data_IF_808906421227
#
_entry.id   IF_808906421227
#
_cell.length_a   1.000
_cell.length_b   1.000
_cell.length_c   1.000
_cell.angle_alpha   90.00
_cell.angle_beta   90.00
_cell.angle_gamma   90.00
#
_symmetry.space_group_name_H-M   'P 1'
#
loop_
_entity.id
_entity.type
_entity.pdbx_description
1 polymer ?
#
# COMPACT_ATOMS: atom_id res chain seq x y z
N UNK A 1 5.72 30.26 -85.05
CA UNK A 1 5.85 29.77 -84.06
C UNK A 1 5.67 30.26 -82.57
N UNK A 2 4.36 31.25 -82.06
CA UNK A 2 4.57 31.92 -81.01
C UNK A 2 4.02 30.79 -79.86
N UNK A 3 4.47 32.02 -78.72
CA UNK A 3 4.23 30.92 -77.02
C UNK A 3 3.05 31.36 -76.08
N UNK A 4 2.68 30.53 -76.15
CA UNK A 4 1.50 30.31 -74.79
C UNK A 4 1.37 31.46 -73.53
N UNK A 5 1.13 32.50 -73.48
CA UNK A 5 0.85 33.00 -72.26
C UNK A 5 -0.59 32.92 -71.78
N UNK A 6 -0.99 32.59 -70.04
CA UNK A 6 -2.40 32.95 -69.94
C UNK A 6 -2.87 31.43 -69.52
N UNK A 7 -2.77 31.70 -68.01
CA UNK A 7 -4.07 31.94 -67.27
C UNK A 7 -3.51 32.69 -65.70
N UNK A 8 -3.61 33.49 -64.67
CA UNK A 8 -3.52 33.97 -63.84
C UNK A 8 -5.02 34.62 -63.77
N UNK A 9 -5.99 33.66 -63.17
CA UNK A 9 -6.93 34.09 -62.93
C UNK A 9 -8.04 33.29 -62.23
N UNK A 10 -7.50 32.55 -60.98
CA UNK A 10 -8.68 31.37 -60.45
C UNK A 10 -8.46 31.29 -59.01
N UNK A 11 -7.22 32.58 -58.00
CA UNK A 11 -6.89 31.87 -57.14
C UNK A 11 -7.48 33.22 -56.16
N UNK A 12 -8.30 33.54 -56.27
CA UNK A 12 -9.15 34.87 -55.72
C UNK A 12 -10.49 34.00 -55.11
N UNK A 13 -11.47 33.09 -55.84
CA UNK A 13 -12.73 32.56 -55.36
C UNK A 13 -12.66 31.33 -54.87
N UNK A 14 -11.19 30.22 -54.45
CA UNK A 14 -11.21 29.30 -53.26
C UNK A 14 -10.99 29.44 -52.03
N UNK A 15 -10.22 30.57 -52.08
CA UNK A 15 -10.58 31.25 -50.43
C UNK A 15 -11.54 31.54 -49.94
N UNK A 16 -12.21 32.46 -50.51
CA UNK A 16 -13.90 32.76 -49.81
C UNK A 16 -14.90 31.55 -49.45
N UNK A 17 -14.39 29.99 -50.14
CA UNK A 17 -15.22 29.40 -49.75
C UNK A 17 -14.73 28.05 -48.51
N UNK A 18 -13.35 28.22 -48.68
CA UNK A 18 -12.58 27.58 -47.46
C UNK A 18 -12.90 28.44 -45.74
N UNK A 19 -13.09 29.72 -46.18
CA UNK A 19 -13.03 30.43 -45.23
C UNK A 19 -14.27 30.30 -44.06
N UNK A 20 -15.49 30.07 -45.27
CA UNK A 20 -17.13 29.90 -44.97
C UNK A 20 -16.96 28.28 -44.29
N UNK A 21 -15.98 27.58 -45.13
CA UNK A 21 -16.44 26.18 -44.61
C UNK A 21 -15.96 26.16 -43.70
N UNK A 22 -14.73 26.52 -43.26
CA UNK A 22 -14.33 26.51 -41.83
C UNK A 22 -14.93 26.83 -40.63
N UNK A 23 -16.10 28.52 -40.88
CA UNK A 23 -16.63 29.08 -39.84
C UNK A 23 -17.65 28.03 -39.82
N UNK A 24 -18.22 26.60 -40.46
CA UNK A 24 -19.36 25.95 -40.68
C UNK A 24 -18.71 25.43 -39.89
N UNK A 25 -18.01 24.58 -39.15
CA UNK A 25 -17.13 23.96 -38.56
C UNK A 25 -16.96 24.03 -37.24
N UNK A 26 -16.72 24.92 -36.52
CA UNK A 26 -16.82 25.79 -35.16
C UNK A 26 -18.32 26.22 -34.36
N UNK A 27 -19.29 25.78 -35.28
CA UNK A 27 -20.94 26.04 -34.17
C UNK A 27 -20.78 25.02 -33.04
N UNK A 28 -20.85 25.92 -32.06
CA UNK A 28 -21.13 25.74 -30.71
C UNK A 28 -22.32 24.51 -30.98
N UNK A 29 -21.55 23.31 -30.05
CA UNK A 29 -23.12 22.23 -29.49
C UNK A 29 -24.03 22.40 -29.40
N UNK A 30 -24.88 22.64 -30.13
CA UNK A 30 -26.46 23.46 -30.14
C UNK A 30 -27.22 23.21 -28.88
N UNK A 31 -26.96 24.20 -28.03
CA UNK A 31 -27.88 23.96 -26.51
C UNK A 31 -29.46 23.57 -26.70
N UNK A 32 -29.83 22.63 -26.24
CA UNK A 32 -30.90 21.65 -26.09
C UNK A 32 -31.49 22.46 -24.94
N UNK A 33 -33.17 22.16 -25.05
CA UNK A 33 -33.67 22.74 -24.03
C UNK A 33 -33.90 21.20 -23.26
N UNK A 34 -33.42 21.65 -21.51
CA UNK A 34 -33.57 20.64 -20.77
C UNK A 34 -35.26 19.87 -20.81
N UNK A 35 -35.36 18.91 -20.72
CA UNK A 35 -36.53 17.98 -20.98
C UNK A 35 -37.02 18.25 -19.37
N UNK A 36 -38.26 18.15 -19.27
CA UNK A 36 -39.26 17.89 -18.46
C UNK A 36 -38.85 15.77 -18.13
N UNK A 37 -38.52 15.75 -16.82
CA UNK A 37 -38.12 14.20 -16.40
C UNK A 37 -38.85 13.90 -15.39
N UNK A 38 -38.59 12.62 -15.05
CA UNK A 38 -39.53 11.73 -13.77
C UNK A 38 -39.28 12.88 -12.74
N UNK A 39 -40.98 12.78 -12.57
CA UNK A 39 -41.36 14.06 -11.46
C UNK A 39 -43.10 14.36 -11.29
N UNK A 40 -43.29 15.50 -10.98
CA UNK A 40 -44.84 15.72 -11.06
C UNK A 40 -45.10 16.85 -11.20
N UNK A 41 -45.63 17.58 -12.01
CA UNK A 41 -45.90 18.52 -12.47
C UNK A 41 -47.53 19.23 -11.75
N UNK A 42 -47.41 20.68 -11.13
CA UNK A 42 -48.60 21.01 -10.29
C UNK A 42 -50.10 20.99 -11.28
N UNK A 43 -51.23 20.41 -11.16
CA UNK A 43 -52.04 20.65 -12.30
C UNK A 43 -52.46 22.33 -12.63
N UNK A 44 -52.62 22.36 -13.61
CA UNK A 44 -52.78 24.21 -14.17
C UNK A 44 -51.15 24.62 -13.95
N UNK A 45 -50.28 24.24 -14.01
CA UNK A 45 -48.95 24.87 -13.67
C UNK A 45 -48.10 24.15 -14.30
N UNK A 46 -47.73 23.76 -15.61
CA UNK A 46 -47.00 22.66 -15.92
C UNK A 46 -45.27 23.66 -15.71
N UNK A 47 -45.37 24.17 -15.71
CA UNK A 47 -43.93 24.96 -15.18
C UNK A 47 -43.15 24.55 -14.20
N UNK A 48 -44.57 24.35 -12.75
CA UNK A 48 -44.35 23.99 -11.58
C UNK A 48 -43.69 22.61 -11.78
N UNK A 49 -43.18 22.03 -11.72
CA UNK A 49 -42.20 20.77 -11.79
C UNK A 49 -41.87 20.51 -10.59
N UNK A 50 -41.61 19.31 -10.10
CA UNK A 50 -40.82 18.70 -8.95
C UNK A 50 -40.20 17.18 -9.25
N UNK A 51 -39.11 17.46 -9.44
CA UNK A 51 -38.49 16.27 -10.13
C UNK A 51 -37.21 16.65 -10.56
N UNK A 52 -36.88 15.54 -11.68
CA UNK A 52 -35.40 15.53 -12.52
C UNK A 52 -36.01 16.15 -14.05
N UNK A 53 -34.81 16.21 -14.61
CA UNK A 53 -34.87 17.06 -15.76
C UNK A 53 -34.02 16.47 -16.64
N UNK A 54 -34.23 15.96 -18.39
CA UNK A 54 -33.61 15.34 -18.73
C UNK A 54 -32.45 16.18 -19.63
N UNK A 55 -31.16 15.75 -19.19
CA UNK A 55 -29.71 16.38 -19.94
C UNK A 55 -30.20 16.36 -21.44
N UNK A 56 -29.00 16.53 -22.31
CA UNK A 56 -29.15 16.18 -23.47
C UNK A 56 -28.41 15.11 -23.83
N UNK A 57 -28.11 14.32 -23.26
CA UNK A 57 -27.26 12.75 -23.20
C UNK A 57 -28.29 11.94 -22.44
N UNK A 58 -29.81 12.47 -21.75
CA UNK A 58 -30.85 11.65 -21.57
C UNK A 58 -30.69 11.42 -20.14
N UNK A 59 -29.57 11.58 -19.39
CA UNK A 59 -29.35 11.00 -17.76
C UNK A 59 -30.00 12.11 -16.81
N UNK A 60 -30.79 11.73 -15.44
CA UNK A 60 -31.66 12.93 -14.72
C UNK A 60 -30.61 14.12 -13.94
N UNK A 61 -30.68 15.03 -14.20
CA UNK A 61 -30.08 16.22 -13.39
C UNK A 61 -31.26 17.32 -12.51
N UNK A 62 -30.74 17.91 -11.48
CA UNK A 62 -31.71 18.31 -10.67
C UNK A 62 -31.35 19.54 -10.64
N UNK A 63 -32.06 20.56 -10.35
CA UNK A 63 -32.48 22.02 -10.49
C UNK A 63 -31.50 22.55 -8.72
N UNK A 64 -30.76 22.95 -9.08
CA UNK A 64 -29.65 23.88 -7.33
C UNK A 64 -30.54 25.30 -7.33
N UNK A 65 -31.22 25.94 -7.41
CA UNK A 65 -31.27 26.83 -7.08
C UNK A 65 -33.07 26.74 -6.71
N UNK A 66 -33.66 26.90 -5.22
CA UNK A 66 -35.11 26.34 -5.11
C UNK A 66 -35.85 27.92 -5.52
N UNK A 67 -35.01 29.04 -5.97
CA UNK A 67 -36.08 30.19 -6.22
C UNK A 67 -35.86 30.88 -7.49
N UNK A 68 -35.27 30.07 -8.37
CA UNK A 68 -35.55 30.61 -9.77
C UNK A 68 -36.50 30.13 -10.84
N UNK A 69 -36.75 30.35 -11.69
CA UNK A 69 -37.11 29.78 -12.88
C UNK A 69 -36.86 28.21 -13.44
N UNK A 70 -37.32 27.55 -13.37
CA UNK A 70 -37.69 25.91 -14.29
C UNK A 70 -36.68 25.86 -15.18
N UNK A 71 -35.70 24.98 -15.39
CA UNK A 71 -34.71 25.36 -16.50
C UNK A 71 -35.65 24.48 -17.71
N UNK A 72 -36.90 24.46 -17.80
CA UNK A 72 -37.37 23.54 -19.17
C UNK A 72 -37.49 25.17 -20.14
N UNK A 73 -37.66 24.69 -21.34
CA UNK A 73 -37.64 25.83 -22.46
C UNK A 73 -36.41 26.63 -22.41
N UNK A 74 -35.52 26.47 -21.76
CA UNK A 74 -34.25 27.20 -21.31
C UNK A 74 -33.25 26.16 -21.86
N UNK A 75 -32.40 27.04 -23.13
CA UNK A 75 -31.29 26.83 -23.54
C UNK A 75 -29.99 26.17 -22.35
N UNK A 76 -29.59 24.75 -22.41
CA UNK A 76 -29.02 24.52 -21.51
C UNK A 76 -27.55 23.54 -21.65
N UNK A 77 -26.39 23.83 -21.17
CA UNK A 77 -25.38 23.79 -21.65
C UNK A 77 -24.79 22.97 -20.45
N UNK A 78 -23.90 21.81 -21.29
CA UNK A 78 -23.15 20.84 -20.50
C UNK A 78 -21.62 21.84 -20.04
N UNK A 79 -21.42 22.34 -18.69
CA UNK A 79 -20.17 22.58 -18.08
C UNK A 79 -19.51 21.70 -17.76
N UNK A 80 -19.44 20.32 -17.55
CA UNK A 80 -18.65 19.55 -16.94
C UNK A 80 -18.68 19.31 -15.69
N UNK A 81 -17.84 18.12 -14.98
CA UNK A 81 -17.56 18.15 -13.48
C UNK A 81 -16.96 19.23 -13.13
N UNK A 82 -17.23 19.82 -11.87
CA UNK A 82 -16.29 20.99 -11.26
C UNK A 82 -16.11 20.52 -9.73
N UNK A 83 -15.64 21.11 -9.06
CA UNK A 83 -15.34 20.71 -7.87
C UNK A 83 -15.85 22.15 -6.82
N UNK A 84 -16.67 22.83 -7.46
CA UNK A 84 -17.67 24.20 -6.90
C UNK A 84 -18.71 24.25 -8.06
N UNK A 85 -19.94 24.54 -7.06
CA UNK A 85 -21.01 24.92 -7.55
C UNK A 85 -21.13 25.87 -6.88
N UNK A 86 -22.38 27.12 -7.39
CA UNK A 86 -23.00 28.44 -6.20
C UNK A 86 -22.57 28.47 -4.75
N UNK A 87 -21.24 28.69 -4.26
CA UNK A 87 -20.74 28.74 -3.67
C UNK A 87 -20.76 27.53 -2.48
N UNK A 88 -20.96 26.48 -2.89
CA UNK A 88 -20.72 25.20 -2.09
C UNK A 88 -19.67 24.60 -1.46
N UNK A 89 -19.39 24.84 0.22
CA UNK A 89 -18.45 23.86 0.80
C UNK A 89 -17.75 22.82 0.22
N UNK A 90 -16.67 21.90 0.39
CA UNK A 90 -16.08 21.02 -0.07
C UNK A 90 -17.22 19.71 0.30
N UNK A 91 -17.65 19.60 2.13
CA UNK A 91 -18.63 18.63 2.56
C UNK A 91 -20.16 18.76 1.78
N UNK A 92 -20.36 20.14 1.51
CA UNK A 92 -21.91 20.30 0.93
C UNK A 92 -21.79 19.35 -0.76
N UNK A 93 -20.65 19.98 -1.49
CA UNK A 93 -20.46 18.98 -2.74
C UNK A 93 -20.51 17.71 -2.44
N UNK A 94 -19.86 16.74 -2.10
CA UNK A 94 -19.84 15.49 -1.30
C UNK A 94 -20.82 14.82 -1.17
N UNK A 95 -21.98 15.65 0.01
CA UNK A 95 -23.27 15.25 0.48
C UNK A 95 -24.24 15.30 -0.96
N UNK A 96 -23.65 16.37 -1.77
CA UNK A 96 -25.01 16.39 -3.24
C UNK A 96 -24.33 15.56 -4.24
N UNK A 97 -22.74 14.79 -4.40
CA UNK A 97 -22.24 14.24 -5.39
C UNK A 97 -23.16 13.11 -4.88
N UNK A 98 -22.92 12.32 -3.05
CA UNK A 98 -23.08 11.10 -3.08
C UNK A 98 -24.69 10.69 -2.85
N UNK A 99 -25.92 11.68 -2.71
CA UNK A 99 -27.31 11.44 -3.22
C UNK A 99 -27.38 11.25 -4.23
N UNK A 100 -27.01 12.15 -5.33
CA UNK A 100 -27.28 12.62 -6.81
C UNK A 100 -26.89 10.48 -7.30
N UNK A 101 -25.41 10.30 -6.94
CA UNK A 101 -25.02 9.16 -7.56
C UNK A 101 -25.95 8.21 -6.93
N UNK A 102 -26.43 7.89 -5.42
CA UNK A 102 -27.39 6.96 -5.39
C UNK A 102 -28.59 6.84 -5.66
N UNK A 103 -29.38 7.93 -5.92
CA UNK A 103 -30.44 8.50 -6.28
C UNK A 103 -31.43 9.03 -7.23
N UNK A 104 -29.82 9.82 -7.87
CA UNK A 104 -30.43 11.33 -8.74
C UNK A 104 -31.00 10.35 -9.99
N UNK A 105 -30.15 9.29 -10.87
CA UNK A 105 -30.19 8.86 -12.27
C UNK A 105 -31.54 8.15 -12.09
N UNK A 106 -32.44 8.21 -11.88
CA UNK A 106 -33.95 7.57 -10.87
C UNK A 106 -34.78 7.87 -12.14
N UNK A 107 -35.86 6.67 -12.77
CA UNK A 107 -37.02 6.82 -13.21
C UNK A 107 -37.93 6.65 -12.55
N UNK A 108 -38.02 6.30 -11.31
CA UNK A 108 -39.07 7.07 -10.80
C UNK A 108 -39.31 7.97 -9.78
N UNK A 109 -40.70 8.30 -10.11
CA UNK A 109 -41.46 9.96 -9.97
C UNK A 109 -41.67 10.34 -8.16
N UNK A 110 -41.64 9.37 -7.02
CA UNK A 110 -41.21 9.72 -6.29
C UNK A 110 -39.98 9.69 -5.42
N UNK A 111 -39.06 9.23 -6.41
CA UNK A 111 -37.79 9.35 -5.44
C UNK A 111 -37.03 10.77 -6.54
N UNK A 112 -37.67 10.87 -7.58
CA UNK A 112 -36.46 11.97 -8.33
C UNK A 112 -37.50 13.65 -7.37
N UNK A 113 -38.51 13.26 -7.34
CA UNK A 113 -39.20 14.09 -6.18
C UNK A 113 -38.60 14.52 -4.94
N UNK A 114 -38.05 13.42 -4.31
CA UNK A 114 -37.66 13.59 -3.26
C UNK A 114 -36.22 13.77 -3.37
N UNK A 115 -35.66 13.38 -4.29
CA UNK A 115 -33.92 14.17 -4.30
C UNK A 115 -33.88 15.49 -4.63
N UNK A 116 -35.12 16.46 -5.45
CA UNK A 116 -35.17 17.46 -5.84
C UNK A 116 -35.22 18.67 -4.18
N UNK A 117 -36.00 17.84 -3.68
CA UNK A 117 -36.30 17.77 -2.48
C UNK A 117 -35.05 18.19 -1.22
N UNK A 118 -34.07 17.37 -1.86
CA UNK A 118 -33.47 17.09 -0.85
C UNK A 118 -31.87 17.86 -0.77
N UNK A 119 -31.82 17.86 -2.57
CA UNK A 119 -30.75 18.69 -3.25
C UNK A 119 -31.39 20.17 -3.01
N UNK A 120 -32.47 20.80 -3.22
CA UNK A 120 -32.70 22.06 -2.40
C UNK A 120 -32.28 22.38 -1.18
N UNK A 121 -32.54 21.39 -0.41
CA UNK A 121 -32.13 21.40 1.23
C UNK A 121 -30.59 21.11 1.52
N UNK A 122 -29.60 20.65 0.90
CA UNK A 122 -28.23 20.72 0.83
C UNK A 122 -27.62 21.97 0.07
N UNK A 123 -28.34 23.14 -1.02
CA UNK A 123 -27.21 23.52 -1.83
C UNK A 123 -28.04 24.80 -1.61
N UNK A 124 -29.68 25.06 -1.14
CA UNK A 124 -30.14 26.45 -1.04
C UNK A 124 -31.28 26.39 0.02
N UNK A 125 -30.97 26.17 0.99
CA UNK A 125 -31.64 25.54 1.96
C UNK A 125 -32.53 26.95 2.56
N UNK A 126 -31.34 28.19 2.74
CA UNK A 126 -32.25 29.35 3.05
C UNK A 126 -33.52 29.90 2.37
N UNK A 127 -33.18 29.92 0.96
CA UNK A 127 -34.09 30.28 -0.08
C UNK A 127 -35.22 29.31 -0.19
N UNK A 128 -34.87 28.26 0.12
CA UNK A 128 -36.08 26.59 -0.17
C UNK A 128 -37.02 27.03 1.30
N UNK A 129 -36.48 27.58 2.52
CA UNK A 129 -37.34 27.36 3.41
C UNK A 129 -38.02 28.82 3.61
N UNK A 130 -37.36 29.87 2.63
CA UNK A 130 -38.00 31.00 2.65
C UNK A 130 -39.58 31.03 1.58
N UNK A 131 -39.28 30.11 0.42
CA UNK A 131 -40.49 29.87 0.20
C UNK A 131 -41.74 28.82 0.68
N UNK A 132 -41.48 28.54 1.84
CA UNK A 132 -42.15 27.61 2.89
C UNK A 132 -41.93 25.98 2.26
N UNK A 133 -40.98 26.15 2.00
CA UNK A 133 -40.38 24.50 2.56
C UNK A 133 -41.18 23.25 1.55
N UNK A 134 -40.59 21.87 2.25
CA UNK A 134 -41.27 20.96 1.63
C UNK A 134 -43.13 20.65 1.57
N UNK A 135 -43.89 21.45 2.67
CA UNK A 135 -44.88 22.27 2.48
C UNK A 135 -45.55 22.85 1.06
N UNK A 136 -44.65 23.80 0.80
CA UNK A 136 -45.02 24.46 -0.56
C UNK A 136 -44.97 23.79 -1.81
N UNK A 137 -43.72 22.88 -2.11
CA UNK A 137 -43.15 21.92 -3.15
C UNK A 137 -44.26 20.84 -3.34
N UNK A 138 -44.36 20.25 -2.11
CA UNK A 138 -45.10 18.57 -2.27
C UNK A 138 -46.59 19.08 -3.02
N UNK A 139 -46.68 20.45 -2.90
CA UNK A 139 -48.70 20.48 -3.47
C UNK A 139 -48.46 20.25 -5.35
N UNK A 140 -46.59 20.16 -5.48
CA UNK A 140 -46.77 20.27 -6.82
C UNK A 140 -47.18 18.41 -7.27
N UNK A 141 -47.24 17.43 -6.40
CA UNK A 141 -46.73 16.37 -6.25
C UNK A 141 -48.75 15.88 -5.93
N UNK A 142 -49.53 14.58 -6.40
CA UNK A 142 -50.72 13.97 -6.31
C UNK A 142 -50.86 14.04 -4.99
N UNK A 143 -52.28 14.00 -4.02
CA UNK A 143 -52.05 14.10 -2.85
C UNK A 143 -51.79 12.24 -2.50
N UNK A 144 -52.25 11.76 -3.01
CA UNK A 144 -51.87 10.47 -2.66
C UNK A 144 -50.86 9.60 -2.67
N UNK A 145 -49.32 10.82 -3.43
CA UNK A 145 -47.94 10.49 -3.34
C UNK A 145 -47.35 11.10 -2.14
N UNK A 146 -47.95 12.68 -2.02
CA UNK A 146 -47.27 13.31 -0.47
C UNK A 146 -46.45 12.59 0.39
N UNK A 147 -47.00 12.02 0.77
CA UNK A 147 -46.50 11.28 2.13
C UNK A 147 -45.22 10.80 1.72
N UNK A 148 -45.23 10.13 0.64
CA UNK A 148 -44.44 8.96 0.43
C UNK A 148 -43.23 9.77 0.00
N UNK A 149 -43.36 10.75 -0.97
CA UNK A 149 -42.16 11.73 -1.17
C UNK A 149 -41.52 12.04 0.03
N UNK A 150 -42.36 12.70 0.59
CA UNK A 150 -41.92 13.17 2.04
C UNK A 150 -41.21 12.48 3.03
N UNK A 151 -41.47 11.12 3.07
CA UNK A 151 -41.03 9.92 3.86
C UNK A 151 -39.08 10.09 2.74
N UNK A 152 -39.53 9.63 2.02
CA UNK A 152 -38.38 9.21 1.23
C UNK A 152 -37.01 10.62 0.88
N UNK A 153 -37.50 12.03 1.21
CA UNK A 153 -36.46 13.09 1.37
C UNK A 153 -36.36 13.23 2.47
N UNK A 154 -36.91 13.22 3.56
CA UNK A 154 -36.28 13.00 5.09
C UNK A 154 -35.50 11.39 5.17
N UNK A 155 -35.84 10.54 4.55
CA UNK A 155 -34.77 9.78 4.41
C UNK A 155 -33.45 10.18 3.88
N UNK A 156 -33.38 10.70 2.51
CA UNK A 156 -32.43 11.46 1.61
C UNK A 156 -31.66 12.28 2.77
N UNK A 157 -32.19 12.71 3.20
CA UNK A 157 -31.48 14.32 3.67
C UNK A 157 -30.61 13.59 5.15
N UNK A 158 -31.37 12.52 5.87
CA UNK A 158 -30.89 11.75 6.63
C UNK A 158 -29.18 10.81 6.75
N UNK A 159 -29.79 10.16 5.14
CA UNK A 159 -27.98 9.95 5.17
C UNK A 159 -27.03 10.57 4.62
N UNK A 160 -27.94 11.93 3.40
CA UNK A 160 -26.81 12.99 3.38
C UNK A 160 -26.22 13.35 4.82
N UNK A 161 -27.02 13.79 5.94
CA UNK A 161 -26.41 14.58 6.59
C UNK A 161 -25.07 13.37 7.57
N UNK A 162 -25.28 12.08 7.42
CA UNK A 162 -24.67 11.06 8.13
C UNK A 162 -22.94 11.19 7.43
N UNK A 163 -23.11 11.64 5.87
CA UNK A 163 -22.01 11.59 5.28
C UNK A 163 -20.78 12.56 5.95
N UNK A 164 -19.99 12.55 6.42
CA UNK A 164 -19.13 12.44 6.99
C UNK A 164 -17.94 11.91 6.31
N UNK A 165 -16.62 12.77 5.83
CA UNK A 165 -15.59 12.37 4.90
C UNK A 165 -14.66 12.40 5.52
N UNK A 166 -13.95 11.50 6.57
CA UNK A 166 -12.72 11.19 6.96
C UNK A 166 -11.79 11.31 5.81
N UNK A 167 -10.14 12.01 6.29
CA UNK A 167 -9.60 11.53 5.27
C UNK A 167 -9.23 10.07 5.05
N UNK A 168 -9.32 9.62 3.94
CA UNK A 168 -8.51 7.95 3.85
C UNK A 168 -7.47 7.90 4.47
N UNK A 169 -7.24 6.34 5.29
CA UNK A 169 -5.73 6.37 5.98
C UNK A 169 -5.96 5.25 5.83
N UNK A 170 -3.95 4.75 5.59
CA UNK A 170 -3.57 3.95 5.28
C UNK A 170 -2.25 3.57 5.98
N UNK A 171 -1.70 2.79 7.43
CA UNK A 171 -0.36 2.63 8.21
C UNK A 171 -0.32 1.19 8.08
N UNK A 172 0.92 0.70 7.97
CA UNK A 172 1.74 -0.49 7.93
C UNK A 172 2.14 -0.47 9.12
N UNK A 173 2.42 -1.65 9.70
CA UNK A 173 2.69 -1.68 11.42
C UNK A 173 3.55 -2.96 11.22
N UNK A 174 4.93 -3.08 12.00
CA UNK A 174 5.78 -4.57 11.83
C UNK A 174 5.78 -4.80 13.32
N UNK A 175 5.83 -6.05 13.54
CA UNK A 175 6.04 -6.81 15.10
C UNK A 175 7.10 -7.30 14.92
N UNK A 176 8.20 -7.42 16.30
CA UNK A 176 8.84 -7.91 16.17
C UNK A 176 8.66 -9.63 17.02
N UNK A 177 9.23 -10.71 16.72
CA UNK A 177 8.14 -11.97 17.91
C UNK A 177 9.23 -11.45 18.73
N UNK A 178 8.33 -12.28 19.88
CA UNK A 178 8.95 -11.87 21.15
C UNK A 178 10.34 -13.03 21.21
N UNK A 179 11.48 -12.85 21.58
CA UNK A 179 12.49 -13.65 21.42
C UNK A 179 13.40 -13.68 20.02
N UNK A 180 12.72 -13.72 18.83
CA UNK A 180 12.98 -13.57 17.76
C UNK A 180 13.02 -12.75 16.73
N UNK A 181 14.62 -12.00 16.92
CA UNK A 181 14.49 -11.49 15.97
C UNK A 181 14.60 -11.34 14.47
N UNK A 182 14.12 -12.48 13.96
CA UNK A 182 13.62 -13.08 12.11
C UNK A 182 12.72 -12.71 12.12
N UNK A 183 11.35 -13.52 13.18
CA UNK A 183 10.35 -12.96 13.18
C UNK A 183 9.65 -11.98 13.28
N UNK A 184 8.57 -11.97 12.68
CA UNK A 184 7.24 -10.66 13.36
C UNK A 184 6.14 -10.50 12.38
N UNK A 185 5.09 -9.77 12.54
CA UNK A 185 3.82 -9.75 11.54
C UNK A 185 4.10 -8.43 11.10
N UNK A 186 3.92 -8.50 9.98
CA UNK A 186 3.30 -7.07 9.44
C UNK A 186 1.63 -6.66 9.28
N UNK A 187 1.35 -5.87 9.93
CA UNK A 187 -0.44 -4.96 9.52
C UNK A 187 -0.75 -4.06 8.78
N UNK A 188 -1.64 -4.33 7.93
CA UNK A 188 -2.34 -3.19 7.59
C UNK A 188 -3.56 -2.59 7.90
N UNK A 189 -3.78 -1.75 8.52
CA UNK A 189 -4.90 -0.96 8.66
C UNK A 189 -5.05 0.26 8.42
N UNK A 190 -6.25 0.33 7.72
CA UNK A 190 -6.66 1.20 6.40
C UNK A 190 -8.24 1.51 6.69
N UNK A 191 -9.06 2.72 6.36
CA UNK A 191 -9.69 3.29 6.45
C UNK A 191 -10.24 3.95 4.93
N UNK A 192 -11.28 3.97 4.02
CA UNK A 192 -11.90 3.07 3.98
C UNK A 192 -11.47 1.33 3.81
N UNK A 193 -12.02 0.61 3.09
CA UNK A 193 -11.30 -0.94 2.41
C UNK A 193 -10.50 -0.39 1.25
N UNK A 194 -9.18 -1.20 1.61
CA UNK A 194 -8.11 -0.77 0.56
C UNK A 194 -7.65 -2.23 -0.12
N UNK A 195 -6.85 -2.33 -1.20
CA UNK A 195 -6.62 -3.43 -1.88
C UNK A 195 -4.97 -2.76 -2.62
N UNK A 196 -4.05 -3.64 -2.88
CA UNK A 196 -2.73 -2.70 -3.15
C UNK A 196 -1.52 -3.88 -3.49
N UNK A 197 -0.53 -3.18 -3.37
CA UNK A 197 1.04 -4.39 -3.60
C UNK A 197 1.63 -3.91 -2.07
N UNK A 198 2.35 -4.62 -1.49
CA UNK A 198 3.26 -4.50 -0.35
C UNK A 198 4.46 -4.69 -0.54
N UNK A 199 5.93 -3.77 -0.88
CA UNK A 199 6.93 -4.29 -0.84
C UNK A 199 7.39 -4.62 0.49
N UNK A 200 8.84 -5.19 0.65
CA UNK A 200 9.44 -5.07 2.16
C UNK A 200 11.06 -5.52 1.55
N UNK A 201 11.72 -4.16 2.45
CA UNK A 201 13.05 -4.10 2.61
C UNK A 201 13.61 -5.48 4.00
N UNK A 202 14.56 -5.70 3.48
CA UNK A 202 15.22 -6.74 4.17
C UNK A 202 14.65 -7.50 5.22
N UNK A 203 13.35 -8.09 4.40
CA UNK A 203 12.88 -9.26 4.98
C UNK A 203 11.47 -9.50 3.71
N UNK A 204 11.08 -10.70 3.86
CA UNK A 204 10.22 -11.62 3.01
C UNK A 204 8.89 -12.35 3.68
N UNK A 205 7.98 -12.60 2.96
CA UNK A 205 7.06 -12.99 3.11
C UNK A 205 7.31 -14.43 3.28
N UNK A 206 6.46 -14.94 4.74
CA UNK A 206 7.10 -16.17 5.13
C UNK A 206 6.10 -17.09 4.74
N UNK A 207 5.20 -16.82 4.11
CA UNK A 207 4.54 -17.76 2.47
C UNK A 207 4.86 -17.79 1.82
N UNK A 208 5.16 -17.09 0.71
CA UNK A 208 5.64 -16.89 -0.61
C UNK A 208 7.27 -16.64 -0.48
N UNK A 209 8.16 -16.60 0.36
CA UNK A 209 9.75 -16.45 0.05
C UNK A 209 9.91 -15.14 -0.44
N UNK A 210 9.12 -14.20 -0.93
CA UNK A 210 9.30 -13.37 -1.78
C UNK A 210 8.95 -11.64 -1.04
N UNK A 211 9.80 -10.39 -1.26
CA UNK A 211 9.96 -9.60 -1.29
C UNK A 211 8.61 -8.64 -1.59
N UNK A 212 7.95 -9.07 -2.33
CA UNK A 212 6.95 -8.14 -2.47
C UNK A 212 5.52 -9.55 -2.57
N UNK A 213 4.00 -9.00 -2.13
CA UNK A 213 2.98 -9.07 -2.07
C UNK A 213 1.86 -8.29 -2.56
N UNK A 214 1.08 -9.11 -4.04
CA UNK A 214 0.13 -8.22 -4.19
C UNK A 214 -1.16 -8.37 -3.84
N UNK A 215 -2.32 -7.66 -3.19
CA UNK A 215 -3.31 -8.05 -3.40
C UNK A 215 -3.49 -8.00 -1.88
N UNK A 216 -2.91 -7.26 -0.79
CA UNK A 216 -3.26 -7.34 0.22
C UNK A 216 -3.90 -6.12 0.42
N UNK A 217 -4.89 -6.87 1.34
CA UNK A 217 -6.00 -5.79 1.67
C UNK A 217 -5.80 -5.33 3.12
N UNK A 218 -7.29 -4.21 3.67
CA UNK A 218 -7.43 -3.71 5.02
C UNK A 218 -7.53 -5.17 5.82
N UNK A 219 -6.85 -4.50 7.21
CA UNK A 219 -6.86 -6.14 7.95
C UNK A 219 -6.23 -7.15 7.64
N UNK A 220 -5.20 -7.63 6.59
CA UNK A 220 -4.50 -8.39 6.92
C UNK A 220 -3.26 -8.72 8.17
N UNK A 221 -3.19 -9.28 7.94
CA UNK A 221 -1.76 -9.94 9.51
C UNK A 221 -1.03 -10.97 8.38
N UNK A 222 0.57 -10.62 8.20
CA UNK A 222 1.40 -11.25 7.27
C UNK A 222 2.58 -11.78 8.25
N UNK A 223 2.90 -13.17 8.11
CA UNK A 223 3.98 -13.70 8.85
C UNK A 223 4.77 -12.96 7.85
N UNK A 224 6.36 -12.70 8.28
CA UNK A 224 7.38 -12.11 7.29
C UNK A 224 8.89 -12.43 8.04
N UNK A 225 10.05 -13.53 7.23
CA UNK A 225 10.99 -13.46 7.63
C UNK A 225 12.03 -12.20 7.48
N UNK A 226 12.34 -11.68 8.40
CA UNK A 226 13.87 -11.26 8.50
C UNK A 226 15.05 -11.11 7.38
N UNK A 227 15.33 -10.69 6.79
CA UNK A 227 17.19 -11.04 5.96
C UNK A 227 17.57 -10.13 6.33
N UNK A 228 18.89 -10.67 7.26
CA UNK A 228 19.95 -9.65 7.71
C UNK A 228 20.66 -8.81 6.23
N UNK A 229 20.87 -7.79 6.09
CA UNK A 229 22.08 -7.53 4.96
C UNK A 229 23.47 -8.24 5.55
N UNK A 230 24.27 -8.65 4.70
CA UNK A 230 25.23 -9.17 4.77
C UNK A 230 26.16 -8.58 5.35
N UNK A 231 26.77 -9.12 6.65
CA UNK A 231 28.24 -8.32 7.75
C UNK A 231 27.33 -7.15 8.42
N UNK A 232 25.70 -7.44 8.38
CA UNK A 232 25.52 -6.17 9.43
C UNK A 232 25.23 -6.84 10.61
N UNK A 233 25.76 -6.36 11.90
CA UNK A 233 25.58 -6.34 13.70
C UNK A 233 24.18 -6.19 14.14
N UNK A 234 23.29 -5.27 13.14
CA UNK A 234 21.55 -4.69 13.58
C UNK A 234 20.95 -4.17 12.48
N UNK A 235 20.08 -4.67 12.46
CA UNK A 235 19.48 -4.28 10.98
C UNK A 235 17.69 -3.61 11.39
N UNK A 236 17.10 -3.38 10.43
CA UNK A 236 15.93 -2.90 10.41
C UNK A 236 15.10 -3.57 9.26
N UNK A 237 14.17 -3.97 9.33
CA UNK A 237 12.82 -4.36 8.42
C UNK A 237 12.19 -3.49 7.90
N UNK A 238 11.64 -2.86 6.77
CA UNK A 238 10.70 -2.19 6.22
C UNK A 238 9.69 -1.92 5.66
N UNK A 239 8.30 -1.86 5.09
CA UNK A 239 7.44 -2.33 4.50
C UNK A 239 6.93 -1.05 4.01
N UNK A 240 6.52 -0.86 2.19
CA UNK A 240 6.03 -0.02 2.02
C UNK A 240 4.71 0.01 1.16
N UNK A 241 4.17 0.47 0.89
CA UNK A 241 2.71 0.57 -0.30
C UNK A 241 2.75 1.74 -1.06
N UNK A 242 2.79 1.84 -2.65
CA UNK A 242 2.17 2.98 -3.48
C UNK A 242 0.87 3.18 -3.83
N UNK A 243 0.52 1.76 -4.03
CA UNK A 243 -0.57 1.49 -4.83
C UNK A 243 -1.47 1.06 -4.30
N UNK A 244 -2.10 1.59 -2.93
CA UNK A 244 -3.29 0.93 -2.06
C UNK A 244 -4.50 1.79 -2.65
N UNK A 245 -5.63 0.80 -3.46
CA UNK A 245 -6.47 1.29 -3.70
C UNK A 245 -7.83 1.43 -3.08
N UNK A 246 -8.05 2.08 -2.71
CA UNK A 246 -9.71 2.29 -2.37
C UNK A 246 -10.69 2.21 -2.95
N UNK A 247 -11.99 1.85 -2.98
CA UNK A 247 -13.03 1.57 -4.09
C UNK A 247 -13.56 2.90 -4.21
N UNK A 248 -14.15 2.69 -5.62
CA UNK A 248 -14.46 4.41 -6.39
C UNK A 248 -15.57 4.98 -5.47
N UNK A 249 -15.37 6.39 -4.50
CA UNK A 249 -16.49 6.76 -3.97
C UNK A 249 -17.24 8.05 -4.79
N UNK A 250 -18.07 9.00 -4.12
CA UNK A 250 -18.34 10.08 -4.86
C UNK A 250 -17.28 11.08 -4.16
N UNK A 251 -16.64 11.66 -4.48
CA UNK A 251 -15.88 13.37 -4.67
C UNK A 251 -16.87 14.26 -4.37
N UNK A 252 -15.93 15.44 -4.04
CA UNK A 252 -16.49 16.53 -3.71
C UNK A 252 -16.67 17.50 -4.81
N UNK A 253 -17.48 16.69 -6.39
CA UNK A 253 -17.33 17.19 -7.33
C UNK A 253 -18.96 16.86 -7.75
N UNK A 254 -19.97 17.92 -8.74
CA UNK A 254 -21.16 17.33 -9.72
C UNK A 254 -20.54 17.87 -10.81
N UNK A 255 -21.48 16.98 -11.88
CA UNK A 255 -21.85 17.71 -13.34
C UNK A 255 -22.89 18.50 -12.84
N UNK A 256 -22.25 19.97 -13.62
CA UNK A 256 -23.18 20.65 -14.28
C UNK A 256 -23.46 21.52 -15.42
N UNK A 257 -24.94 21.24 -15.43
CA UNK A 257 -25.35 22.20 -16.66
C UNK A 257 -25.83 23.62 -16.49
N UNK A 258 -25.05 24.56 -16.89
CA UNK A 258 -25.40 25.83 -17.22
C UNK A 258 -26.65 26.00 -18.26
N UNK A 259 -28.18 26.59 -17.13
CA UNK A 259 -28.99 27.00 -18.02
C UNK A 259 -29.46 28.58 -18.02
N UNK A 260 -28.73 29.84 -18.93
CA UNK A 260 -28.73 30.53 -18.51
C UNK A 260 -30.20 31.16 -18.32
N UNK A 261 -30.48 32.27 -17.00
CA UNK A 261 -32.22 32.98 -16.62
C UNK A 261 -32.99 32.15 -16.10
N UNK A 262 -32.64 30.52 -15.74
CA UNK A 262 -33.35 29.15 -15.09
C UNK A 262 -32.34 28.73 -14.03
N UNK A 263 -32.68 28.01 -13.70
CA UNK A 263 -31.84 27.11 -11.93
C UNK A 263 -31.16 26.50 -13.01
N UNK A 264 -29.55 26.18 -12.42
CA UNK A 264 -28.88 25.23 -12.68
C UNK A 264 -29.08 24.14 -12.86
N UNK A 265 -28.56 23.16 -13.46
CA UNK A 265 -28.98 21.68 -13.33
C UNK A 265 -27.71 20.88 -12.73
N UNK A 266 -27.44 20.14 -11.43
CA UNK A 266 -26.65 19.07 -11.22
C UNK A 266 -27.08 17.94 -11.33
N UNK A 267 -26.07 17.17 -11.93
CA UNK A 267 -26.00 15.51 -12.04
C UNK A 267 -24.96 15.33 -11.05
N UNK A 268 -24.64 13.63 -10.73
CA UNK A 268 -23.30 12.97 -10.15
C UNK A 268 -22.47 13.33 -11.14
N UNK A 269 -21.28 13.90 -9.99
CA UNK A 269 -19.94 14.03 -10.86
C UNK A 269 -19.26 12.89 -10.85
N UNK A 270 -20.00 11.53 -10.44
CA UNK A 270 -18.92 10.38 -10.62
C UNK A 270 -18.21 9.77 -9.25
N UNK A 271 -17.75 8.71 -9.35
CA UNK A 271 -17.00 8.47 -8.49
C UNK A 271 -15.35 8.31 -9.18
N UNK A 272 -14.52 8.06 -8.09
CA UNK A 272 -13.09 8.13 -8.44
C UNK A 272 -13.18 7.23 -7.13
N UNK A 273 -11.86 6.33 -7.92
CA UNK A 273 -10.93 5.33 -6.97
C UNK A 273 -9.66 6.52 -5.64
N UNK A 274 -9.70 6.02 -4.78
CA UNK A 274 -8.41 7.02 -4.34
C UNK A 274 -6.89 5.94 -4.00
N UNK A 275 -5.68 6.17 -4.34
CA UNK A 275 -4.62 5.87 -4.22
C UNK A 275 -4.01 6.33 -2.80
N UNK A 276 -4.16 5.59 -2.12
CA UNK A 276 -3.45 5.50 -1.06
C UNK A 276 -1.60 5.16 -0.55
N UNK A 277 -0.89 5.81 0.00
CA UNK A 277 0.81 5.20 0.04
C UNK A 277 0.88 5.22 1.58
N UNK A 278 1.72 4.25 2.41
CA UNK A 278 1.62 3.21 3.51
C UNK A 278 3.03 3.45 3.87
N UNK A 279 3.46 3.76 4.43
CA UNK A 279 4.66 2.77 4.72
C UNK A 279 4.99 2.52 6.50
N UNK A 280 6.02 1.60 6.97
CA UNK A 280 6.39 1.48 8.40
C UNK A 280 7.47 0.48 8.11
N UNK A 281 8.05 0.55 9.86
CA UNK A 281 9.00 0.12 9.79
C UNK A 281 9.54 -0.72 11.43
N UNK A 282 10.32 -1.28 11.29
CA UNK A 282 10.80 -1.83 13.18
C UNK A 282 10.74 -0.63 13.91
N UNK A 283 10.27 -0.64 15.22
CA UNK A 283 9.94 0.11 15.99
C UNK A 283 11.45 0.09 16.97
N UNK A 284 12.66 -0.70 16.81
CA UNK A 284 13.70 -1.21 17.13
C UNK A 284 14.40 -1.62 16.10
N UNK A 285 15.59 -2.04 16.59
CA UNK A 285 16.92 -2.39 15.99
C UNK A 285 16.64 -4.50 16.00
N UNK A 286 16.90 -4.80 15.12
CA UNK A 286 16.66 -6.29 15.29
C UNK A 286 19.15 -6.44 15.36
N UNK A 287 19.13 -7.84 15.73
CA UNK A 287 20.49 -8.16 16.11
C UNK A 287 20.67 -9.41 15.42
N UNK A 288 21.93 -9.45 14.82
CA UNK A 288 22.68 -10.99 14.40
C UNK A 288 23.95 -11.61 15.36
N UNK A 289 23.56 -12.88 15.59
CA UNK A 289 24.47 -12.93 16.83
C UNK A 289 26.17 -12.85 16.48
N UNK A 290 26.81 -12.18 16.79
CA UNK A 290 28.24 -11.63 16.80
C UNK A 290 28.97 -13.28 17.67
N UNK A 291 29.86 -13.90 16.73
CA UNK A 291 30.71 -14.61 17.00
C UNK A 291 32.12 -14.27 17.31
N UNK A 292 32.59 -14.30 18.72
CA UNK A 292 33.62 -14.32 19.23
C UNK A 292 34.50 -15.95 19.70
N UNK A 293 35.32 -16.29 19.46
CA UNK A 293 36.15 -17.23 19.52
C UNK A 293 37.56 -17.27 19.73
N UNK A 294 38.05 -18.86 21.12
CA UNK A 294 39.27 -18.32 21.43
C UNK A 294 39.27 -20.20 21.50
N UNK A 295 40.69 -20.25 20.95
CA UNK A 295 41.34 -22.20 21.53
C UNK A 295 42.36 -22.13 22.30
N UNK A 296 42.20 -23.45 22.46
CA UNK A 296 43.80 -23.46 23.66
C UNK A 296 45.12 -23.75 22.65
N UNK A 297 45.72 -23.01 23.28
CA UNK A 297 46.98 -22.26 22.08
C UNK A 297 47.72 -23.71 22.28
N UNK A 298 47.90 -25.21 23.13
CA UNK A 298 48.61 -25.81 23.26
C UNK A 298 48.41 -27.06 23.72
N UNK A 299 48.83 -28.42 23.13
CA UNK A 299 48.71 -29.88 23.96
C UNK A 299 49.37 -31.05 24.12
N UNK A 300 49.90 -31.64 24.48
CA UNK A 300 50.91 -32.35 23.99
C UNK A 300 49.42 -33.94 23.91
N UNK A 301 50.62 -34.80 23.03
CA UNK A 301 50.24 -36.29 22.85
C UNK A 301 49.50 -36.92 24.01
N UNK A 302 48.07 -37.57 24.15
CA UNK A 302 47.29 -38.23 25.13
C UNK A 302 46.26 -37.00 25.89
N UNK A 303 46.31 -35.67 25.85
CA UNK A 303 45.53 -34.86 26.05
C UNK A 303 44.49 -34.84 25.15
N UNK A 304 43.06 -33.78 25.77
CA UNK A 304 42.71 -33.27 25.24
C UNK A 304 42.74 -31.71 24.78
N UNK A 305 41.85 -31.12 23.79
CA UNK A 305 41.73 -29.97 23.63
C UNK A 305 40.71 -29.12 23.42
N UNK A 306 40.31 -27.92 24.02
CA UNK A 306 39.08 -27.79 23.37
C UNK A 306 39.02 -26.14 22.61
N UNK A 307 37.77 -25.90 22.28
CA UNK A 307 37.83 -24.39 21.96
C UNK A 307 36.44 -23.95 22.28
N UNK A 308 36.67 -22.80 22.14
CA UNK A 308 35.74 -21.95 23.21
C UNK A 308 34.84 -21.01 22.03
N UNK A 309 33.48 -20.25 22.07
CA UNK A 309 33.21 -19.40 21.39
C UNK A 309 31.94 -18.51 22.61
N UNK A 310 32.27 -17.61 22.49
CA UNK A 310 31.49 -16.69 23.26
C UNK A 310 30.79 -15.59 22.14
N UNK A 311 29.19 -15.80 22.20
CA UNK A 311 28.29 -15.23 21.24
C UNK A 311 27.34 -14.51 22.52
N UNK A 312 26.99 -13.42 21.35
CA UNK A 312 26.02 -12.04 21.67
C UNK A 312 24.91 -11.63 21.00
N UNK A 313 23.92 -11.40 21.49
CA UNK A 313 22.63 -10.97 20.28
C UNK A 313 22.33 -12.36 19.94
N UNK A 314 21.87 -13.14 20.75
CA UNK A 314 21.33 -14.68 20.24
C UNK A 314 20.39 -14.67 19.82
N UNK A 315 19.28 -14.80 19.28
CA UNK A 315 17.92 -15.14 19.02
C UNK A 315 17.43 -16.42 20.06
N UNK A 316 16.24 -16.46 20.74
CA UNK A 316 16.04 -17.02 21.76
C UNK A 316 15.88 -18.81 21.02
N UNK A 317 15.42 -18.97 20.11
CA UNK A 317 15.68 -20.11 19.17
C UNK A 317 15.92 -19.90 17.58
N UNK A 318 16.60 -21.47 17.02
CA UNK A 318 16.86 -21.71 15.87
C UNK A 318 18.41 -21.69 15.11
N UNK A 319 18.92 -21.33 16.46
CA UNK A 319 20.80 -20.90 16.36
C UNK A 319 21.00 -22.52 17.08
N UNK A 320 22.29 -22.79 16.09
CA UNK A 320 22.77 -23.94 15.99
C UNK A 320 24.51 -23.37 15.94
N UNK A 321 25.52 -23.81 16.73
CA UNK A 321 26.69 -24.09 16.76
C UNK A 321 27.53 -25.15 16.72
N UNK A 322 28.09 -25.20 15.72
CA UNK A 322 29.21 -26.19 15.66
C UNK A 322 30.76 -26.31 15.62
N UNK A 323 31.76 -27.05 15.48
CA UNK A 323 33.11 -26.19 15.75
C UNK A 323 33.90 -27.88 14.66
N UNK A 324 34.92 -27.40 13.78
CA UNK A 324 35.68 -28.38 13.13
C UNK A 324 37.20 -27.44 13.01
N UNK A 325 38.04 -28.76 13.05
CA UNK A 325 39.42 -28.78 13.48
C UNK A 325 40.56 -29.35 12.35
N UNK A 326 41.01 -28.24 11.55
CA UNK A 326 41.70 -28.49 10.78
C UNK A 326 43.41 -28.54 10.43
N UNK A 327 43.84 -30.24 10.71
CA UNK A 327 45.55 -29.76 10.47
C UNK A 327 46.08 -29.24 9.57
N UNK A 328 47.09 -28.61 9.82
CA UNK A 328 48.10 -27.89 8.91
C UNK A 328 49.01 -29.23 8.34
N UNK A 329 49.03 -28.95 7.15
CA UNK A 329 50.05 -30.12 5.95
C UNK A 329 51.29 -29.36 6.82
N UNK A 330 52.51 -29.84 6.61
CA UNK A 330 53.68 -29.61 6.86
C UNK A 330 54.37 -28.48 6.09
N UNK A 331 53.92 -28.37 5.16
CA UNK A 331 54.23 -27.87 3.84
C UNK A 331 53.12 -26.91 3.39
N UNK A 332 51.95 -26.06 3.93
CA UNK A 332 52.19 -24.48 3.17
C UNK A 332 52.19 -23.40 3.84
N UNK A 333 52.70 -22.43 2.99
CA UNK A 333 52.58 -20.79 3.85
C UNK A 333 51.14 -20.28 4.28
N UNK A 334 50.18 -20.63 3.89
CA UNK A 334 49.13 -20.26 4.26
C UNK A 334 47.93 -21.17 5.00
N UNK A 335 47.11 -20.79 5.57
CA UNK A 335 46.18 -21.52 6.47
C UNK A 335 45.27 -22.31 5.57
N UNK A 336 44.89 -23.82 5.72
CA UNK A 336 44.39 -24.39 5.02
C UNK A 336 42.90 -24.73 5.82
N UNK A 337 42.08 -24.55 5.84
CA UNK A 337 40.89 -25.28 6.93
C UNK A 337 39.15 -25.76 5.28
N UNK A 338 39.71 -26.98 4.92
CA UNK A 338 39.11 -27.91 3.89
C UNK A 338 38.87 -29.19 3.86
N UNK A 339 37.97 -29.56 3.51
CA UNK A 339 37.62 -31.14 4.13
C UNK A 339 38.83 -32.08 4.16
N UNK A 340 40.07 -32.07 3.41
CA UNK A 340 41.04 -32.29 3.40
C UNK A 340 41.82 -32.28 4.72
N UNK A 341 41.62 -31.55 5.32
CA UNK A 341 42.91 -31.32 6.36
C UNK A 341 41.88 -30.93 7.50
N UNK A 342 40.57 -31.68 7.57
CA UNK A 342 39.83 -31.86 8.43
C UNK A 342 39.89 -33.41 9.32
N UNK A 343 40.32 -32.97 10.99
CA UNK A 343 40.67 -33.53 11.97
C UNK A 343 39.81 -33.85 13.17
N UNK A 344 39.04 -33.00 12.94
CA UNK A 344 37.49 -32.82 14.15
C UNK A 344 36.45 -31.95 13.62
N UNK A 345 35.31 -32.85 13.79
CA UNK A 345 34.27 -32.13 13.58
C UNK A 345 32.98 -32.43 14.26
N UNK A 346 32.43 -31.47 15.23
CA UNK A 346 31.45 -31.75 16.55
C UNK A 346 30.57 -32.83 16.25
N UNK A 347 30.22 -33.96 17.02
CA UNK A 347 29.12 -35.20 16.64
C UNK A 347 27.98 -34.67 16.61
N UNK A 348 27.55 -33.34 16.95
CA UNK A 348 26.20 -32.70 17.35
C UNK A 348 26.11 -31.11 17.06
N UNK A 349 25.63 -30.30 16.81
CA UNK A 349 25.47 -29.28 16.94
C UNK A 349 25.03 -28.26 18.42
N UNK A 350 25.45 -27.68 19.16
CA UNK A 350 25.22 -27.24 20.31
C UNK A 350 23.63 -26.27 20.02
N UNK A 351 22.62 -26.27 20.66
CA UNK A 351 21.45 -25.23 20.40
C UNK A 351 22.17 -24.55 21.57
N UNK A 352 21.91 -22.83 20.94
CA UNK A 352 22.32 -21.80 21.71
C UNK A 352 20.86 -21.14 21.51
N UNK A 353 20.28 -21.12 22.67
CA UNK A 353 19.13 -20.03 23.13
C UNK A 353 19.55 -18.69 23.63
N UNK A 354 20.64 -18.45 24.73
CA UNK A 354 20.86 -17.10 25.21
C UNK A 354 22.47 -16.88 24.57
N UNK A 355 22.60 -15.62 24.91
CA UNK A 355 24.14 -15.10 25.22
C UNK A 355 24.99 -15.87 25.66
N UNK A 356 26.19 -15.92 26.16
CA UNK A 356 27.23 -16.92 26.40
C UNK A 356 28.57 -17.38 26.00
N UNK A 357 29.04 -17.98 26.67
CA UNK A 357 30.68 -19.20 26.45
C UNK A 357 30.05 -20.47 26.31
N UNK A 358 30.02 -20.84 25.02
CA UNK A 358 29.98 -22.21 24.38
C UNK A 358 31.30 -23.41 24.37
N UNK A 359 31.69 -23.98 24.72
CA UNK A 359 32.71 -24.90 24.98
C UNK A 359 32.45 -25.88 23.31
N UNK A 360 33.88 -26.34 22.83
CA UNK A 360 33.46 -27.32 21.99
C UNK A 360 33.65 -29.43 22.60
N UNK A 361 33.13 -30.07 22.20
CA UNK A 361 33.37 -31.19 22.46
C UNK A 361 35.06 -31.80 22.48
N UNK A 362 35.38 -32.40 23.30
CA UNK A 362 37.10 -32.68 23.63
C UNK A 362 37.66 -33.18 22.65
N UNK A 363 38.28 -32.77 21.93
CA UNK A 363 39.30 -33.25 21.15
C UNK A 363 40.55 -34.31 21.26
N UNK A 364 40.76 -35.35 21.91
CA UNK A 364 41.48 -36.28 21.81
C UNK A 364 42.74 -36.44 20.65
N UNK A 365 44.08 -35.85 21.33
CA UNK A 365 45.39 -35.93 20.44
C UNK A 365 46.02 -36.63 20.79
N UNK A 366 46.13 -37.14 19.41
CA UNK A 366 46.60 -38.29 19.07
C UNK A 366 48.16 -37.99 18.09
N UNK A 367 49.33 -39.22 17.95
CA UNK A 367 49.84 -38.81 16.83
C UNK A 367 50.10 -38.97 15.89
N UNK A 368 48.45 -38.54 15.64
CA UNK A 368 48.45 -37.98 14.27
C UNK A 368 47.83 -36.52 13.93
N UNK A 369 47.76 -36.53 15.14
CA UNK A 369 46.97 -34.78 15.57
C UNK A 369 48.42 -33.53 15.46
N UNK A 370 49.71 -34.66 15.63
CA UNK A 370 50.47 -33.62 15.86
C UNK A 370 50.80 -32.16 14.61
N UNK A 371 51.23 -31.43 15.27
CA UNK A 371 51.48 -30.00 14.23
C UNK A 371 50.48 -28.82 14.57
N UNK A 372 49.94 -27.88 13.66
CA UNK A 372 48.95 -26.90 14.00
C UNK A 372 47.61 -26.90 13.37
N UNK A 373 47.08 -26.94 14.54
CA UNK A 373 45.52 -27.43 14.43
C UNK A 373 44.74 -26.02 14.09
N UNK A 374 43.76 -25.44 12.83
CA UNK A 374 42.74 -24.33 12.95
C UNK A 374 41.04 -24.80 13.68
N UNK A 375 41.17 -23.91 14.63
CA UNK A 375 39.05 -24.01 14.76
C UNK A 375 38.85 -23.26 13.81
N UNK A 376 37.45 -23.74 13.52
CA UNK A 376 36.17 -22.62 12.92
C UNK A 376 35.14 -23.46 13.71
N UNK A 377 34.91 -21.91 14.39
CA UNK A 377 33.30 -22.00 14.75
C UNK A 377 32.44 -21.52 14.09
N UNK A 378 31.44 -22.34 13.44
CA UNK A 378 30.36 -21.89 12.70
C UNK A 378 28.69 -21.78 13.43
N UNK A 379 28.21 -20.93 13.27
CA UNK A 379 26.83 -20.26 13.62
C UNK A 379 25.85 -20.21 12.29
N UNK A 380 24.51 -21.16 12.76
CA UNK A 380 23.91 -21.13 12.00
C UNK A 380 22.56 -20.82 12.57
N UNK A 381 21.56 -20.04 11.32
CA UNK A 381 20.02 -20.00 12.24
C UNK A 381 19.36 -20.74 10.79
N UNK A 382 18.57 -21.32 11.27
CA UNK A 382 17.66 -22.34 10.44
C UNK A 382 18.32 -23.15 9.18
N UNK A 383 19.50 -23.43 9.28
CA UNK A 383 20.37 -23.99 8.29
C UNK A 383 21.21 -22.72 8.02
N UNK A 384 21.07 -21.50 7.57
CA UNK A 384 21.61 -20.65 7.07
C UNK A 384 22.24 -20.26 8.05
N UNK A 385 24.39 -20.41 7.45
CA UNK A 385 25.21 -19.66 8.19
C UNK A 385 25.18 -17.95 8.68
N UNK A 386 24.85 -17.69 9.75
CA UNK A 386 25.30 -16.74 10.76
C UNK A 386 26.23 -15.46 10.70
N UNK A 387 27.35 -16.53 11.26
CA UNK A 387 28.81 -15.92 11.88
C UNK A 387 30.16 -17.11 11.58
N UNK A 388 30.64 -17.04 11.30
CA UNK A 388 32.06 -18.62 10.83
C UNK A 388 33.44 -17.51 11.51
N UNK A 389 33.93 -18.36 12.22
CA UNK A 389 35.24 -18.20 12.36
C UNK A 389 36.49 -18.21 10.99
N UNK A 390 37.51 -17.51 11.25
CA UNK A 390 38.65 -17.44 10.04
C UNK A 390 39.39 -18.54 10.03
N UNK A 391 39.65 -18.97 9.21
CA UNK A 391 40.98 -19.32 8.94
C UNK A 391 42.37 -19.10 9.31
N UNK A 392 43.35 -19.39 10.17
CA UNK A 392 44.05 -19.40 10.55
C UNK A 392 44.18 -18.15 11.36
N UNK A 393 43.05 -17.51 12.16
CA UNK A 393 43.29 -16.87 13.34
C UNK A 393 44.42 -17.30 14.40
N UNK A 394 44.87 -16.74 14.71
CA UNK A 394 45.75 -17.10 16.01
C UNK A 394 45.53 -17.30 17.30
N UNK A 395 43.97 -16.90 17.62
CA UNK A 395 43.29 -17.01 18.64
C UNK A 395 42.93 -18.84 18.78
N UNK A 396 42.30 -18.81 17.05
CA UNK A 396 41.92 -20.28 17.17
C UNK A 396 42.71 -21.48 16.68
N UNK A 397 44.23 -21.21 16.98
CA UNK A 397 45.38 -21.94 16.63
C UNK A 397 45.79 -22.77 17.94
N UNK A 398 45.74 -24.18 18.21
CA UNK A 398 46.65 -25.00 18.81
C UNK A 398 47.63 -25.81 18.25
N UNK A 399 48.93 -25.74 19.02
CA UNK A 399 50.07 -26.25 18.61
C UNK A 399 50.47 -27.87 19.37
N UNK A 400 50.38 -28.53 18.92
CA UNK A 400 50.12 -30.06 19.31
C UNK A 400 51.61 -30.96 18.84
N UNK A 401 52.02 -30.81 20.01
CA UNK A 401 53.49 -31.73 20.32
C UNK A 401 53.44 -33.00 21.23
N UNK A 402 54.57 -33.52 20.69
CA UNK A 402 54.55 -34.99 21.05
C UNK A 402 54.52 -35.24 22.02
N UNK A 403 54.13 -36.52 22.54
CA UNK A 403 54.39 -36.47 24.36
C UNK A 403 55.99 -36.67 24.69
N UNK A 404 56.05 -35.63 25.78
CA UNK A 404 57.52 -35.73 26.46
C UNK A 404 58.22 -37.41 26.80
N UNK A 405 58.89 -37.42 26.08
CA UNK A 405 59.80 -39.02 26.30
C UNK A 405 60.11 -39.07 28.09
N UNK A 406 59.74 -40.17 28.07
CA UNK A 406 60.04 -40.03 30.16
C UNK A 406 61.93 -40.04 30.27
N UNK A 407 61.81 -39.59 31.35
CA UNK A 407 63.03 -39.14 31.48
C UNK A 407 63.67 -40.63 32.14
N UNK A 408 64.74 -41.55 31.03
CA UNK A 408 65.33 -42.59 31.41
C UNK A 408 66.42 -42.18 32.28
N UNK A 409 66.10 -42.71 33.33
CA UNK A 409 67.32 -42.19 35.45
C UNK A 409 68.09 -43.15 34.22
N UNK A 410 69.69 -42.97 34.42
CA UNK A 410 70.45 -43.82 33.97
C UNK A 410 70.47 -44.92 35.33
N UNK A 411 70.72 -46.47 35.07
CA UNK A 411 71.08 -47.25 36.09
C UNK A 411 72.25 -46.88 36.40
N UNK A 412 72.83 -46.48 37.24
CA UNK A 412 73.59 -46.93 38.28
C UNK A 412 73.83 -48.07 38.83
N UNK A 413 74.92 -49.31 37.83
CA UNK A 413 74.98 -50.26 38.17
C UNK A 413 76.61 -49.77 39.06
N UNK A 414 76.59 -50.87 40.59
CA UNK A 414 77.33 -50.76 41.45
C UNK A 414 77.46 -52.51 41.66
#
# INVERSE_FOLDING_TARGET
>A
MRPHHATIRSMLALSAFAAVLAALLLAPFSAAAAGIGPGYQQPGKPLNHLGGYFTPEGHVAYCIEAGLPSAVDHATDDSGVVDSVNGLAPPEMLRLNTLLARHGDTSDANTAAAVAMTVWSIADNSAYQAEGGDAFVLVRAPAGQRMVIQALADQFRAESAAIMAPAPTAVLSISIDEGDDYGGILTLDASPEVTGTVELINAIFADTGAHSRARVSAGARLAVVAVPPSGSTGYRISASSSDLVAPASPTATVHVYSTPGAQTLVASGGSAATVLTASGSDLRDRHVPSLATSAQQSAEVGATVIDTAALVDVPSSGVQLRWSGYLQPRSPSAPQCSASTLVFESSESVTVTADGVYLSELFPVTDRSVGTVFWIATVTKNGTVEAEGRCGDSAETTVITPAAAPLHLPVVSG
#
